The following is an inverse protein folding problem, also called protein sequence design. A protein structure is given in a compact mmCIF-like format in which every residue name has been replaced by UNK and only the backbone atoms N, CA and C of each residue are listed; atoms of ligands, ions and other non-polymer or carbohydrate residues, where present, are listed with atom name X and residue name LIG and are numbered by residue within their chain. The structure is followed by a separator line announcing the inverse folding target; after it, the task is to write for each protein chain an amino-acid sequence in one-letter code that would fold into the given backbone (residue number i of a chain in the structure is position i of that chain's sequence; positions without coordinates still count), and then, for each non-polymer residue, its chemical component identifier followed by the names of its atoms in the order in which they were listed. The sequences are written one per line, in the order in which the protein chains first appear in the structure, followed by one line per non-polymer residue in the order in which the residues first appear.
data_IF_614903844827
#
_entry.id   IF_614903844827
#
_cell.length_a   1.000
_cell.length_b   1.000
_cell.length_c   1.000
_cell.angle_alpha   90.00
_cell.angle_beta   90.00
_cell.angle_gamma   90.00
#
_symmetry.space_group_name_H-M   'P 1'
#
loop_
_entity.id
_entity.type
_entity.pdbx_description
1 polymer ?
#
# COMPACT_ATOMS: atom_id res chain seq x y z
N UNK A 1 21.51 4.01 -1.90
CA UNK A 1 22.14 2.58 -1.55
C UNK A 1 23.16 2.30 -2.95
N UNK A 2 24.67 2.38 -2.62
CA UNK A 2 25.30 2.52 -4.32
C UNK A 2 26.02 1.03 -4.83
N UNK A 3 24.47 0.65 -5.40
CA UNK A 3 24.75 -1.07 -6.26
C UNK A 3 25.57 -1.08 -7.55
N UNK A 4 25.76 0.18 -7.78
CA UNK A 4 26.60 -0.02 -9.06
C UNK A 4 27.51 1.16 -9.13
N UNK A 5 29.37 1.54 -8.99
CA UNK A 5 30.31 1.66 -9.45
C UNK A 5 31.36 1.38 -10.66
N UNK A 6 32.01 2.07 -10.92
CA UNK A 6 33.30 2.15 -11.71
C UNK A 6 34.53 2.18 -11.22
N UNK A 7 35.08 1.53 -11.59
CA UNK A 7 36.54 1.71 -11.64
C UNK A 7 37.19 2.47 -12.66
N UNK A 8 38.10 3.40 -12.40
CA UNK A 8 38.75 4.82 -13.50
C UNK A 8 38.96 3.75 -14.94
N UNK A 9 39.33 2.89 -14.98
CA UNK A 9 39.43 1.98 -15.97
C UNK A 9 37.57 1.71 -17.09
N UNK A 10 36.52 1.73 -16.37
CA UNK A 10 35.37 1.70 -16.74
C UNK A 10 34.54 0.35 -16.18
N UNK A 11 35.48 -0.49 -15.28
CA UNK A 11 35.06 -1.73 -15.09
C UNK A 11 33.93 -1.70 -13.78
N UNK A 12 32.35 -2.48 -14.05
CA UNK A 12 32.09 -2.15 -13.22
C UNK A 12 32.24 -2.47 -11.99
N UNK A 13 31.44 -2.49 -11.18
CA UNK A 13 31.64 -2.78 -9.14
C UNK A 13 29.97 -3.19 -9.19
N UNK A 14 29.73 -4.31 -8.43
CA UNK A 14 28.76 -4.38 -7.98
C UNK A 14 28.47 -4.52 -6.35
N UNK A 15 27.28 -4.01 -6.01
CA UNK A 15 27.96 -4.35 -4.11
C UNK A 15 26.45 -4.25 -3.67
N UNK A 16 26.61 -5.73 -3.54
CA UNK A 16 24.65 -6.35 -2.92
C UNK A 16 24.18 -6.52 -1.59
N UNK A 17 25.34 -5.59 -0.48
CA UNK A 17 25.46 -5.62 0.62
C UNK A 17 24.10 -5.06 1.42
N UNK A 18 23.38 -4.04 0.85
CA UNK A 18 22.52 -3.65 1.40
C UNK A 18 21.17 -4.42 0.56
N UNK A 19 21.01 -4.64 -0.27
CA UNK A 19 19.94 -5.45 -0.82
C UNK A 19 20.20 -6.84 0.12
N UNK A 20 20.96 -7.98 0.28
CA UNK A 20 21.35 -8.74 0.74
C UNK A 20 20.44 -8.44 2.12
N UNK A 21 20.98 -7.82 2.81
CA UNK A 21 20.25 -7.18 4.60
C UNK A 21 19.21 -7.00 4.03
N UNK A 22 18.90 -6.52 3.50
CA UNK A 22 17.17 -6.33 2.96
C UNK A 22 16.26 -7.87 2.88
N UNK A 23 16.88 -8.04 1.62
CA UNK A 23 15.96 -9.28 1.55
C UNK A 23 16.24 -10.91 2.21
N UNK A 24 17.17 -10.82 2.95
CA UNK A 24 17.56 -11.72 4.25
C UNK A 24 16.83 -11.48 5.07
N UNK A 25 16.63 -10.40 5.48
CA UNK A 25 15.52 -9.71 6.78
C UNK A 25 14.22 -10.36 6.46
N UNK A 26 13.46 -9.74 5.39
CA UNK A 26 12.35 -10.27 4.40
C UNK A 26 11.92 -11.44 4.41
N UNK A 27 13.07 -12.44 3.86
CA UNK A 27 13.17 -13.65 4.01
C UNK A 27 12.66 -14.54 4.94
N UNK A 28 13.07 -13.88 5.61
CA UNK A 28 13.64 -14.36 7.62
C UNK A 28 11.65 -14.41 8.04
N UNK A 29 11.32 -12.92 7.95
CA UNK A 29 10.19 -12.86 8.49
C UNK A 29 8.65 -13.51 7.54
N UNK A 30 9.28 -14.47 6.67
CA UNK A 30 8.35 -15.09 5.71
C UNK A 30 7.65 -14.03 4.64
N UNK A 31 8.04 -12.53 4.29
CA UNK A 31 7.64 -12.09 3.39
C UNK A 31 8.72 -12.07 1.89
N UNK A 32 7.64 -12.15 0.65
CA UNK A 32 9.12 -12.19 -0.69
C UNK A 32 9.37 -10.80 -0.99
N UNK A 33 10.01 -10.30 -1.44
CA UNK A 33 10.41 -8.94 -2.39
C UNK A 33 9.58 -8.93 -3.54
N UNK A 34 9.19 -7.74 -4.06
CA UNK A 34 8.26 -7.32 -5.29
C UNK A 34 9.15 -6.36 -5.24
N UNK A 35 9.74 -6.63 -6.38
CA UNK A 35 11.27 -5.69 -6.72
C UNK A 35 10.68 -4.82 -7.45
N UNK A 36 11.43 -3.67 -7.23
CA UNK A 36 10.94 -2.36 -7.85
C UNK A 36 12.91 -1.41 -8.15
N UNK A 37 12.51 -1.74 -10.00
CA UNK A 37 14.12 -1.99 -10.13
C UNK A 37 14.18 -0.03 -10.70
N UNK A 38 14.33 0.41 -9.66
CA UNK A 38 14.06 2.32 -9.65
C UNK A 38 15.16 2.68 -8.23
N UNK A 39 15.81 3.78 -8.54
CA UNK A 39 15.84 4.88 -9.75
C UNK A 39 17.05 4.75 -10.18
N UNK A 40 18.03 5.83 -11.27
CA UNK A 40 19.06 5.20 -12.07
C UNK A 40 20.49 5.39 -11.18
N UNK A 41 21.43 4.30 -10.72
CA UNK A 41 22.23 4.82 -10.08
C UNK A 41 23.24 5.67 -11.07
N UNK A 42 23.38 6.82 -10.08
CA UNK A 42 23.91 8.40 -10.36
C UNK A 42 25.69 8.01 -11.52
N UNK A 43 25.74 6.88 -11.61
CA UNK A 43 27.17 6.40 -12.52
C UNK A 43 26.71 6.40 -13.49
N UNK A 44 25.39 5.61 -13.89
CA UNK A 44 25.08 5.16 -15.15
C UNK A 44 24.30 6.09 -15.83
N UNK A 45 23.58 7.01 -15.03
CA UNK A 45 22.64 8.36 -15.30
C UNK A 45 23.12 9.33 -16.49
N UNK A 46 22.02 9.49 -17.01
CA UNK A 46 22.28 10.73 -18.43
C UNK A 46 22.50 11.81 -17.96
N UNK A 47 21.90 12.53 -17.00
CA UNK A 47 21.58 13.41 -16.45
C UNK A 47 21.74 13.44 -14.93
N UNK A 48 21.84 14.92 -14.03
CA UNK A 48 21.78 14.46 -12.88
C UNK A 48 20.55 15.53 -12.22
N UNK A 49 19.27 14.71 -12.88
CA UNK A 49 17.91 15.40 -12.82
C UNK A 49 17.47 14.33 -11.62
N UNK A 50 16.99 14.77 -10.01
CA UNK A 50 16.88 13.74 -9.48
C UNK A 50 15.21 14.38 -8.76
N UNK A 51 14.56 13.29 -7.51
CA UNK A 51 13.41 13.64 -6.76
C UNK A 51 13.85 13.09 -5.36
N UNK A 52 13.13 13.98 -4.67
CA UNK A 52 13.04 13.18 -3.26
C UNK A 52 14.60 14.23 -2.58
N UNK A 53 14.13 13.69 -0.99
CA UNK A 53 15.30 14.19 0.03
C UNK A 53 16.25 13.75 -0.38
N UNK A 54 16.32 12.26 -0.88
CA UNK A 54 17.24 11.56 -0.90
C UNK A 54 18.30 11.86 -2.42
N UNK A 55 17.62 12.12 -3.03
CA UNK A 55 18.42 12.40 -4.53
C UNK A 55 18.14 11.17 -5.33
N UNK A 56 16.77 10.57 -5.59
CA UNK A 56 16.67 9.41 -6.86
C UNK A 56 17.42 9.91 -7.99
N UNK A 57 17.68 9.47 -8.67
CA UNK A 57 18.25 10.01 -10.00
C UNK A 57 16.74 9.88 -11.02
N UNK A 58 16.21 10.36 -11.73
CA UNK A 58 15.09 10.12 -12.29
C UNK A 58 15.64 9.87 -13.80
N UNK A 59 16.95 9.84 -14.46
CA UNK A 59 16.71 10.20 -15.70
C UNK A 59 17.10 8.87 -16.50
N UNK A 60 16.96 8.23 -17.75
CA UNK A 60 17.47 7.41 -18.56
C UNK A 60 18.94 7.31 -18.11
N UNK A 61 19.50 5.70 -17.93
CA UNK A 61 20.40 5.55 -18.65
C UNK A 61 21.63 5.91 -19.66
N UNK A 62 22.67 6.65 -19.49
CA UNK A 62 23.50 7.15 -20.65
C UNK A 62 23.92 6.13 -21.40
N UNK A 63 24.00 4.63 -20.83
CA UNK A 63 24.54 3.79 -21.89
C UNK A 63 23.21 2.66 -20.90
N UNK A 64 22.58 1.86 -22.50
CA UNK A 64 21.66 0.75 -21.83
C UNK A 64 22.35 -0.49 -21.26
N UNK A 65 23.49 -0.60 -22.07
CA UNK A 65 23.90 -1.86 -22.20
C UNK A 65 24.66 -2.06 -21.07
N UNK A 66 25.38 -0.98 -19.62
CA UNK A 66 25.88 -1.01 -18.74
C UNK A 66 24.71 -1.09 -17.80
N UNK A 67 23.19 -0.55 -18.14
CA UNK A 67 21.89 -0.97 -17.14
C UNK A 67 21.44 -2.27 -17.27
N UNK A 68 21.40 -2.61 -18.26
CA UNK A 68 21.28 -4.12 -18.76
C UNK A 68 22.61 -5.25 -18.04
N UNK A 69 23.71 -4.70 -17.97
CA UNK A 69 24.28 -5.68 -17.86
C UNK A 69 24.41 -5.88 -15.91
N UNK A 70 23.76 -4.71 -15.20
CA UNK A 70 23.41 -4.38 -14.13
C UNK A 70 22.14 -5.28 -13.51
N UNK A 71 20.96 -5.27 -13.98
CA UNK A 71 20.00 -6.03 -14.19
C UNK A 71 19.92 -7.74 -14.37
N UNK A 72 21.38 -7.96 -14.81
CA UNK A 72 21.79 -9.19 -15.06
C UNK A 72 21.96 -9.78 -14.15
N UNK A 73 23.33 -8.80 -13.49
CA UNK A 73 24.00 -9.70 -12.52
C UNK A 73 23.29 -9.54 -11.04
N UNK A 74 22.49 -8.37 -11.37
CA UNK A 74 21.25 -8.60 -10.08
C UNK A 74 21.02 -9.42 -9.99
N UNK A 75 19.82 -9.95 -10.86
CA UNK A 75 19.24 -11.22 -11.05
C UNK A 75 19.91 -12.81 -10.94
N UNK A 76 21.31 -12.78 -11.23
CA UNK A 76 22.32 -13.57 -11.10
C UNK A 76 22.53 -13.84 -10.14
N UNK A 77 22.85 -12.56 -9.16
CA UNK A 77 23.12 -12.87 -7.85
C UNK A 77 22.07 -13.77 -6.40
N UNK A 78 20.54 -12.28 -7.22
CA UNK A 78 19.60 -13.32 -6.65
C UNK A 78 19.21 -15.07 -5.92
N UNK A 79 19.42 -15.31 -7.75
CA UNK A 79 19.58 -16.68 -8.05
C UNK A 79 20.34 -17.21 -7.57
N UNK A 80 21.97 -17.17 -7.16
CA UNK A 80 22.62 -17.61 -6.62
C UNK A 80 22.81 -17.77 -5.06
N UNK A 81 22.20 -16.81 -4.96
CA UNK A 81 22.05 -16.74 -3.05
C UNK A 81 20.56 -17.15 -2.65
N UNK A 82 19.64 -17.03 -3.29
CA UNK A 82 18.26 -17.24 -2.22
C UNK A 82 17.77 -18.79 -3.40
N UNK A 83 18.28 -19.03 -4.23
CA UNK A 83 17.81 -20.06 -5.10
C UNK A 83 16.96 -19.72 -6.31
N UNK A 84 16.59 -20.72 -7.57
CA UNK A 84 15.69 -20.02 -8.21
C UNK A 84 14.51 -20.52 -8.12
N UNK A 85 14.01 -21.45 -7.30
CA UNK A 85 12.83 -21.71 -6.60
C UNK A 85 11.74 -20.40 -5.60
N UNK A 86 13.01 -19.93 -4.97
CA UNK A 86 12.66 -18.42 -4.03
C UNK A 86 12.28 -17.48 -4.74
N UNK A 87 12.90 -17.33 -5.95
CA UNK A 87 13.48 -16.21 -6.71
C UNK A 87 12.18 -16.21 -7.52
N UNK A 88 11.90 -16.75 -8.73
CA UNK A 88 10.63 -17.23 -9.37
C UNK A 88 9.02 -16.73 -8.77
N UNK A 89 9.41 -16.90 -7.32
CA UNK A 89 7.87 -16.31 -6.53
C UNK A 89 7.65 -14.84 -6.29
N UNK A 90 9.26 -14.38 -6.60
CA UNK A 90 9.01 -12.67 -7.01
C UNK A 90 8.53 -12.19 -7.97
N UNK A 91 8.49 -10.78 -7.72
CA UNK A 91 8.01 -10.04 -9.01
C UNK A 91 9.04 -8.94 -9.18
N UNK A 92 9.10 -8.91 -10.53
CA UNK A 92 10.13 -7.68 -10.56
C UNK A 92 9.69 -6.66 -11.51
N UNK A 93 9.34 -5.28 -10.79
CA UNK A 93 8.10 -4.32 -11.17
C UNK A 93 9.88 -3.34 -12.05
N UNK A 94 9.29 -2.57 -13.02
CA UNK A 94 10.79 -1.64 -13.88
C UNK A 94 9.76 -0.42 -13.70
N UNK A 95 10.87 0.12 -13.07
CA UNK A 95 10.71 1.48 -12.79
C UNK A 95 9.48 2.26 -11.89
N UNK A 96 9.74 3.42 -11.06
CA UNK A 96 8.45 3.82 -10.40
C UNK A 96 7.78 4.85 -11.24
N UNK A 97 6.65 5.36 -11.36
CA UNK A 97 5.91 6.53 -11.83
C UNK A 97 6.52 7.12 -13.47
N UNK A 98 6.71 6.73 -14.44
CA UNK A 98 7.45 6.90 -15.80
C UNK A 98 6.98 7.93 -16.41
N UNK A 99 5.06 7.19 -16.33
CA UNK A 99 4.18 8.36 -16.78
C UNK A 99 4.33 9.92 -16.34
N UNK A 100 4.67 10.14 -15.26
CA UNK A 100 4.88 11.58 -14.53
C UNK A 100 6.30 12.30 -15.15
N UNK A 101 6.16 12.37 -16.14
CA UNK A 101 7.18 13.42 -17.40
C UNK A 101 7.87 14.51 -16.21
N UNK A 102 9.38 14.88 -15.90
CA UNK A 102 9.77 15.15 -15.47
C UNK A 102 9.79 15.02 -14.08
N UNK A 103 8.83 14.57 -13.21
CA UNK A 103 8.97 14.59 -11.89
C UNK A 103 9.59 13.26 -11.88
N UNK A 104 9.08 11.79 -11.81
CA UNK A 104 9.79 10.48 -11.78
C UNK A 104 10.36 9.85 -12.53
N UNK A 105 10.31 10.43 -14.37
CA UNK A 105 11.05 9.89 -15.59
C UNK A 105 11.86 11.27 -16.24
N UNK A 106 13.08 11.49 -16.25
CA UNK A 106 13.72 12.67 -17.20
C UNK A 106 13.37 12.37 -18.83
N UNK A 107 13.26 11.32 -19.34
CA UNK A 107 12.69 11.07 -20.73
C UNK A 107 11.86 11.16 -21.26
N UNK A 108 11.65 10.75 -22.47
CA UNK A 108 10.47 10.82 -23.05
C UNK A 108 9.58 9.87 -22.71
N UNK A 109 8.46 9.28 -23.33
CA UNK A 109 7.67 8.24 -23.01
C UNK A 109 7.68 6.85 -23.60
N UNK A 110 8.68 7.10 -24.90
CA UNK A 110 8.84 6.01 -26.00
C UNK A 110 10.53 5.72 -25.45
N UNK A 111 11.48 6.54 -25.08
CA UNK A 111 12.14 6.30 -24.01
C UNK A 111 12.09 5.67 -22.79
N UNK A 112 11.20 5.68 -22.19
CA UNK A 112 10.93 4.72 -21.18
C UNK A 112 10.24 3.38 -21.60
N UNK A 113 9.62 3.22 -22.80
CA UNK A 113 8.87 2.14 -23.40
C UNK A 113 10.29 1.05 -24.04
N UNK A 114 10.98 1.94 -24.30
CA UNK A 114 12.48 1.15 -24.88
C UNK A 114 13.27 0.48 -23.91
N UNK A 115 13.30 1.39 -22.69
CA UNK A 115 13.58 1.43 -21.56
C UNK A 115 12.94 -0.01 -20.76
N UNK A 116 12.04 -0.20 -20.80
CA UNK A 116 11.04 -1.07 -20.02
C UNK A 116 11.60 -2.51 -20.69
N UNK A 117 11.28 -2.60 -22.32
CA UNK A 117 11.38 -3.33 -23.19
C UNK A 117 12.97 -4.13 -23.16
N UNK A 118 14.18 -3.17 -23.24
CA UNK A 118 15.62 -4.01 -22.62
C UNK A 118 15.55 -4.61 -21.35
N UNK A 119 15.34 -3.69 -20.16
CA UNK A 119 15.38 -4.16 -18.87
C UNK A 119 14.68 -5.66 -18.84
N UNK A 120 13.42 -5.55 -19.26
CA UNK A 120 12.32 -7.09 -19.14
C UNK A 120 13.83 -8.32 -20.15
N UNK A 121 13.96 -7.80 -20.86
CA UNK A 121 14.63 -8.78 -21.96
C UNK A 121 16.07 -8.99 -21.03
N UNK A 122 16.52 -8.07 -20.27
CA UNK A 122 18.08 -8.60 -19.74
C UNK A 122 17.65 -9.60 -18.66
N UNK A 123 16.54 -9.46 -17.63
CA UNK A 123 15.55 -10.50 -16.54
C UNK A 123 15.40 -11.58 -17.16
N UNK A 124 14.86 -11.70 -18.32
CA UNK A 124 14.38 -12.48 -19.20
C UNK A 124 15.54 -13.59 -19.72
N UNK A 125 16.38 -12.73 -20.11
CA UNK A 125 17.84 -13.84 -20.78
C UNK A 125 18.46 -14.68 -19.55
N UNK A 126 18.37 -14.09 -18.48
CA UNK A 126 19.00 -14.89 -17.50
C UNK A 126 18.55 -15.88 -16.85
N UNK A 127 17.06 -15.90 -16.65
CA UNK A 127 15.85 -16.68 -16.06
C UNK A 127 14.77 -16.62 -17.06
N UNK A 128 14.26 -16.64 -18.25
CA UNK A 128 12.76 -16.54 -18.41
C UNK A 128 11.45 -16.83 -17.61
N UNK A 129 11.75 -17.55 -16.49
CA UNK A 129 10.55 -17.83 -15.82
C UNK A 129 9.93 -16.95 -14.04
N UNK A 130 10.87 -15.93 -14.23
CA UNK A 130 11.28 -14.64 -13.39
C UNK A 130 9.86 -14.22 -14.21
N UNK A 131 8.60 -13.51 -13.04
CA UNK A 131 7.61 -12.44 -13.28
C UNK A 131 7.64 -11.27 -13.00
N UNK A 132 8.37 -10.34 -14.75
CA UNK A 132 8.37 -8.98 -14.93
C UNK A 132 7.12 -8.31 -15.66
N UNK A 133 6.84 -6.80 -14.95
CA UNK A 133 5.90 -6.21 -15.20
C UNK A 133 6.09 -4.62 -14.59
N UNK A 134 5.03 -4.23 -14.88
CA UNK A 134 4.90 -2.75 -14.23
C UNK A 134 3.60 -2.13 -15.12
N UNK A 135 3.59 -0.80 -15.23
CA UNK A 135 4.93 0.16 -15.58
C UNK A 135 4.60 0.90 -13.81
N UNK A 136 4.16 0.49 -12.67
CA UNK A 136 4.08 1.11 -11.92
C UNK A 136 3.26 2.79 -11.87
N UNK A 137 2.44 2.73 -12.42
CA UNK A 137 2.17 3.91 -13.49
C UNK A 137 0.99 5.15 -12.39
N UNK A 138 1.10 6.45 -12.37
CA UNK A 138 0.77 6.87 -11.69
C UNK A 138 -0.84 6.97 -12.06
N UNK A 139 -1.70 7.35 -11.07
CA UNK A 139 -2.80 7.18 -11.62
C UNK A 139 -3.57 7.99 -12.62
N UNK A 140 -3.00 9.41 -12.58
CA UNK A 140 -3.26 10.90 -13.48
C UNK A 140 -3.51 10.30 -14.93
N UNK A 141 -2.59 9.69 -15.14
CA UNK A 141 -2.65 8.71 -16.64
C UNK A 141 -3.77 7.97 -17.11
N UNK A 142 -4.45 7.15 -16.32
CA UNK A 142 -5.46 6.56 -16.73
C UNK A 142 -6.04 7.23 -16.97
N UNK A 143 -6.70 7.87 -16.60
CA UNK A 143 -7.89 9.08 -16.73
C UNK A 143 -8.23 9.76 -18.19
N UNK A 144 -7.11 10.71 -18.13
CA UNK A 144 -6.82 11.42 -19.40
C UNK A 144 -5.81 11.23 -20.51
N UNK A 145 -4.85 10.38 -20.24
CA UNK A 145 -4.11 10.03 -21.42
C UNK A 145 -4.17 8.76 -21.78
N UNK A 146 -3.86 8.51 -23.40
CA UNK A 146 -3.66 7.45 -23.62
C UNK A 146 -2.94 6.17 -23.15
N UNK A 147 -1.63 6.54 -22.16
CA UNK A 147 -0.46 6.20 -21.80
C UNK A 147 -0.28 4.75 -21.64
N UNK A 148 -1.25 4.33 -20.89
CA UNK A 148 -1.65 2.88 -20.35
C UNK A 148 -1.72 2.24 -21.89
N UNK A 149 -2.58 2.49 -22.56
CA UNK A 149 -2.92 1.76 -23.59
C UNK A 149 -1.79 1.76 -24.61
N UNK A 150 -0.98 2.88 -24.52
CA UNK A 150 -0.01 2.82 -26.21
C UNK A 150 1.25 2.29 -25.08
N UNK A 151 1.93 2.09 -23.78
CA UNK A 151 2.36 1.06 -23.58
C UNK A 151 2.02 -0.37 -23.53
N UNK A 152 0.98 -0.99 -23.29
CA UNK A 152 0.64 -1.82 -23.79
C UNK A 152 0.18 -2.52 -25.27
N UNK A 153 0.24 -1.36 -26.16
CA UNK A 153 0.13 -1.81 -27.65
C UNK A 153 1.96 -1.87 -28.01
N UNK A 154 2.75 -0.83 -27.31
CA UNK A 154 4.00 -1.37 -27.33
C UNK A 154 4.78 -2.16 -26.99
N UNK A 155 4.05 -3.09 -25.82
CA UNK A 155 4.61 -4.18 -25.43
C UNK A 155 3.94 -5.47 -26.43
N UNK A 156 3.28 -5.25 -27.07
CA UNK A 156 2.75 -6.49 -27.75
C UNK A 156 3.11 -6.46 -29.18
N UNK A 157 3.41 -5.34 -29.41
CA UNK A 157 4.09 -4.97 -30.92
C UNK A 157 5.62 -5.25 -31.25
N UNK A 158 6.33 -5.24 -30.10
CA UNK A 158 7.74 -5.00 -29.56
C UNK A 158 7.80 -6.58 -29.24
N UNK A 159 6.53 -7.47 -28.69
CA UNK A 159 6.77 -9.24 -28.16
C UNK A 159 7.42 -9.08 -26.96
N UNK A 160 7.08 -8.08 -26.04
CA UNK A 160 7.73 -7.66 -24.44
C UNK A 160 6.75 -8.22 -23.57
N UNK A 161 7.24 -9.45 -22.62
CA UNK A 161 6.78 -9.85 -21.68
C UNK A 161 6.21 -8.83 -20.47
N UNK A 162 4.41 -9.24 -20.11
CA UNK A 162 4.06 -8.11 -19.34
C UNK A 162 3.39 -9.27 -18.78
N UNK A 163 4.32 -9.61 -17.40
CA UNK A 163 3.51 -11.22 -16.68
C UNK A 163 2.31 -10.09 -15.89
N UNK A 164 2.53 -9.09 -15.34
CA UNK A 164 1.54 -8.59 -14.36
C UNK A 164 1.65 -6.82 -15.18
N UNK A 165 0.65 -6.09 -14.79
CA UNK A 165 0.63 -4.49 -15.07
C UNK A 165 0.24 -3.76 -13.74
N UNK A 166 1.16 -3.17 -13.23
CA UNK A 166 0.94 -1.92 -11.77
C UNK A 166 0.31 -0.66 -12.11
N UNK A 167 0.10 -0.21 -11.36
CA UNK A 167 -0.16 1.15 -11.12
C UNK A 167 -0.39 1.84 -9.23
N UNK A 168 -0.19 2.92 -9.22
CA UNK A 168 -0.53 3.66 -7.87
C UNK A 168 -2.08 4.22 -7.93
N UNK A 169 -2.86 4.41 -6.95
CA UNK A 169 -4.22 4.84 -6.49
C UNK A 169 -3.99 5.52 -5.37
N UNK A 170 -4.72 6.69 -5.10
CA UNK A 170 -4.54 7.82 -3.83
C UNK A 170 -6.31 8.18 -3.81
N UNK A 171 -6.41 8.30 -2.79
CA UNK A 171 -7.85 9.11 -2.72
C UNK A 171 -7.44 10.51 -2.57
N UNK A 172 -6.65 11.11 -2.78
CA UNK A 172 -6.80 12.98 -2.55
C UNK A 172 -5.95 12.70 -3.78
N UNK A 173 -5.59 13.83 -4.31
CA UNK A 173 -5.18 14.29 -5.86
C UNK A 173 -4.99 15.55 -5.84
N UNK A 174 -3.64 16.53 -6.81
CA UNK A 174 -3.95 17.84 -7.02
C UNK A 174 -5.12 18.38 -8.09
N UNK A 175 -5.35 19.03 -7.74
CA UNK A 175 -6.44 19.59 -8.92
C UNK A 175 -5.49 19.79 -10.06
N UNK A 176 -5.80 19.19 -11.19
CA UNK A 176 -5.23 19.45 -12.64
C UNK A 176 -5.79 20.43 -13.28
N UNK A 177 -4.69 21.36 -12.98
CA UNK A 177 -5.16 22.93 -13.66
C UNK A 177 -6.96 23.65 -13.15
N UNK A 178 -6.48 24.99 -12.95
CA UNK A 178 -7.03 26.54 -13.53
C UNK A 178 -7.26 27.02 -12.03
N UNK A 179 -6.13 27.74 -11.83
CA UNK A 179 -6.27 28.87 -11.20
C UNK A 179 -6.17 29.35 -9.03
N UNK A 180 -6.32 27.77 -8.69
CA UNK A 180 -5.94 27.64 -7.36
C UNK A 180 -4.84 26.28 -7.29
N UNK A 181 -3.44 26.74 -7.69
CA UNK A 181 -2.56 25.44 -7.28
C UNK A 181 -1.90 25.12 -5.99
N UNK A 182 -2.99 25.23 -4.77
CA UNK A 182 -3.35 24.46 -3.34
C UNK A 182 -4.15 23.97 -3.25
N UNK A 183 -5.41 23.30 -3.80
CA UNK A 183 -6.18 22.77 -4.18
C UNK A 183 -6.27 21.16 -4.04
N UNK A 184 -5.98 20.48 -3.53
CA UNK A 184 -6.35 19.09 -4.14
C UNK A 184 -7.87 18.61 -4.08
N UNK A 185 -8.27 17.34 -4.24
CA UNK A 185 -9.27 16.92 -4.61
C UNK A 185 -9.94 15.59 -3.97
N UNK A 186 -10.52 15.23 -3.07
CA UNK A 186 -10.74 14.18 -2.23
C UNK A 186 -11.88 13.02 -3.09
N UNK A 187 -11.06 12.05 -3.66
CA UNK A 187 -12.19 11.39 -4.77
C UNK A 187 -13.23 10.66 -4.31
N UNK A 188 -14.45 9.99 -4.53
CA UNK A 188 -15.28 9.42 -3.86
C UNK A 188 -14.51 7.74 -3.34
N UNK A 189 -15.31 7.28 -2.47
CA UNK A 189 -15.44 5.83 -1.84
C UNK A 189 -15.28 4.65 -3.20
N UNK A 190 -16.15 4.89 -4.31
CA UNK A 190 -16.06 4.20 -5.28
C UNK A 190 -15.18 4.04 -6.46
N UNK A 191 -14.30 5.37 -6.31
CA UNK A 191 -13.17 5.60 -6.86
C UNK A 191 -12.15 4.61 -7.43
N UNK A 192 -11.61 3.83 -6.19
CA UNK A 192 -10.67 2.72 -6.53
C UNK A 192 -11.35 1.46 -6.87
N UNK A 193 -12.57 1.03 -7.32
CA UNK A 193 -12.70 0.02 -7.98
C UNK A 193 -13.27 0.56 -8.97
N UNK A 194 -13.92 1.79 -9.22
CA UNK A 194 -13.71 2.36 -10.75
C UNK A 194 -12.45 2.34 -11.33
N UNK A 195 -11.80 2.89 -10.91
CA UNK A 195 -10.07 2.67 -11.60
C UNK A 195 -9.81 1.21 -12.43
N UNK A 196 -10.05 0.50 -11.24
CA UNK A 196 -9.47 -1.14 -11.40
C UNK A 196 -10.26 -1.04 -12.71
N UNK A 197 -11.78 -1.14 -12.69
CA UNK A 197 -12.90 -1.48 -13.55
C UNK A 197 -12.18 -1.21 -14.92
N UNK A 198 -12.55 0.22 -15.11
CA UNK A 198 -11.69 1.04 -16.18
C UNK A 198 -10.54 0.36 -16.55
N UNK A 199 -9.68 0.30 -15.88
CA UNK A 199 -8.25 -0.23 -16.30
C UNK A 199 -7.76 -1.64 -16.77
N UNK A 200 -9.22 -2.25 -15.92
CA UNK A 200 -9.06 -3.86 -16.69
C UNK A 200 -9.76 -4.27 -18.07
N UNK A 201 -10.94 -2.87 -18.29
CA UNK A 201 -11.29 -2.76 -19.69
C UNK A 201 -10.45 -2.83 -20.55
N UNK A 202 -9.35 -1.70 -20.47
CA UNK A 202 -8.28 -1.31 -21.14
C UNK A 202 -7.34 -2.37 -21.55
N UNK A 203 -6.88 -3.47 -20.41
CA UNK A 203 -6.56 -4.45 -20.69
C UNK A 203 -6.85 -5.93 -21.22
N UNK A 204 -7.59 -5.83 -21.56
CA UNK A 204 -9.20 -6.52 -22.09
C UNK A 204 -8.93 -6.47 -23.79
N UNK A 205 -9.05 -4.80 -24.12
CA UNK A 205 -8.61 -4.06 -25.14
C UNK A 205 -7.32 -4.50 -25.62
N UNK A 206 -6.64 -4.10 -25.09
CA UNK A 206 -4.97 -4.43 -25.62
C UNK A 206 -4.72 -6.13 -25.24
N UNK A 207 -5.68 -6.94 -25.58
CA UNK A 207 -5.65 -8.27 -25.10
C UNK A 207 -4.47 -9.08 -23.92
N UNK A 208 -4.76 -8.21 -23.07
CA UNK A 208 -3.82 -8.70 -21.56
C UNK A 208 -5.11 -8.91 -20.27
N UNK A 209 -6.10 -9.24 -20.68
CA UNK A 209 -7.09 -9.50 -19.78
C UNK A 209 -7.18 -10.89 -18.63
N UNK A 210 -6.12 -11.09 -19.08
CA UNK A 210 -5.87 -12.45 -17.98
C UNK A 210 -4.52 -11.91 -17.44
N UNK A 211 -3.58 -11.13 -17.82
CA UNK A 211 -2.73 -10.42 -16.75
C UNK A 211 -3.22 -10.13 -15.51
N UNK A 212 -2.03 -10.34 -14.48
CA UNK A 212 -2.22 -9.92 -13.44
C UNK A 212 -2.26 -8.37 -13.21
N UNK A 213 -2.81 -7.94 -12.34
CA UNK A 213 -3.12 -7.02 -11.85
C UNK A 213 -3.03 -6.34 -10.57
N UNK A 214 -2.10 -5.45 -10.25
CA UNK A 214 -1.10 -5.14 -9.11
C UNK A 214 -1.52 -3.38 -8.49
N UNK A 215 -2.06 -3.17 -7.93
CA UNK A 215 -1.82 -1.91 -6.91
C UNK A 215 -0.74 -1.47 -6.05
N UNK A 216 0.72 -1.10 -6.73
CA UNK A 216 2.00 -1.49 -6.11
C UNK A 216 1.82 -0.26 -4.87
N UNK A 217 1.13 0.31 -4.96
CA UNK A 217 1.32 1.67 -4.36
C UNK A 217 -0.44 2.58 -4.12
N UNK A 218 -0.37 2.65 -2.43
CA UNK A 218 -1.67 3.20 -2.16
C UNK A 218 -2.14 3.81 -0.91
N UNK A 219 -2.26 4.86 -0.54
CA UNK A 219 -2.79 5.15 0.42
C UNK A 219 -4.08 5.91 0.70
N UNK A 220 -4.21 6.95 1.57
CA UNK A 220 -5.59 8.06 1.27
C UNK A 220 -5.15 9.63 0.59
N UNK A 221 -3.76 9.72 1.10
CA UNK A 221 -3.12 10.83 0.43
C UNK A 221 -2.18 10.49 -0.22
N UNK A 222 -1.68 11.03 -1.44
CA UNK A 222 -0.67 11.32 -2.25
C UNK A 222 0.61 12.02 -1.36
N UNK A 223 0.67 12.80 -0.13
CA UNK A 223 0.99 13.75 0.35
C UNK A 223 1.56 13.33 1.68
N UNK A 224 2.53 13.36 1.90
CA UNK A 224 3.40 12.49 3.43
C UNK A 224 3.22 13.56 4.98
N UNK A 225 2.32 14.76 4.53
CA UNK A 225 1.64 15.24 5.41
C UNK A 225 0.45 15.47 5.99
N UNK A 226 -0.47 14.73 5.62
CA UNK A 226 -1.48 14.87 5.26
C UNK A 226 -2.56 14.13 6.92
N UNK A 227 -2.89 15.33 7.46
CA UNK A 227 -3.37 14.62 9.03
C UNK A 227 -4.31 13.72 9.67
N UNK A 228 -4.65 13.42 8.30
CA UNK A 228 -5.75 11.77 8.52
C UNK A 228 -4.96 10.43 8.18
N UNK A 229 -3.47 10.99 7.99
CA UNK A 229 -2.84 9.33 7.93
C UNK A 229 -2.85 8.75 9.43
N UNK A 230 -2.87 9.62 10.66
CA UNK A 230 -2.66 9.43 11.99
C UNK A 230 -3.61 8.64 12.58
N UNK A 231 -5.17 9.34 11.96
CA UNK A 231 -6.28 9.35 12.82
C UNK A 231 -7.33 8.04 12.32
N UNK A 232 -7.98 7.29 13.47
CA UNK A 232 -8.72 6.53 13.06
C UNK A 232 -9.71 5.77 12.02
N UNK A 233 -9.79 7.48 11.62
CA UNK A 233 -10.56 7.04 9.89
C UNK A 233 -9.58 6.02 9.45
N UNK A 234 -8.36 5.91 8.82
CA UNK A 234 -7.22 5.05 8.59
C UNK A 234 -7.71 3.56 8.44
N UNK A 235 -8.27 2.89 9.43
CA UNK A 235 -8.82 1.77 10.26
C UNK A 235 -9.64 1.23 8.89
N UNK A 236 -10.88 1.96 9.09
CA UNK A 236 -11.94 1.25 8.17
C UNK A 236 -11.71 1.80 6.80
N UNK A 237 -11.04 3.10 6.69
CA UNK A 237 -10.70 3.41 5.34
C UNK A 237 -9.60 1.72 4.34
N UNK A 238 -8.81 1.00 5.37
CA UNK A 238 -7.74 0.15 5.00
C UNK A 238 -8.96 -0.66 4.61
N UNK A 239 -9.36 -1.09 5.18
CA UNK A 239 -10.62 -2.39 5.60
C UNK A 239 -11.72 -1.73 4.33
N UNK A 240 -12.40 -0.93 3.99
CA UNK A 240 -12.86 -0.67 2.91
C UNK A 240 -12.80 -0.99 1.64
N UNK A 241 -11.16 -0.33 1.51
CA UNK A 241 -11.05 -0.40 0.12
C UNK A 241 -10.21 -1.81 -0.08
N UNK A 242 -9.62 -2.83 0.90
CA UNK A 242 -9.33 -4.12 0.70
C UNK A 242 -10.83 -4.40 0.31
N UNK A 243 -11.62 -4.80 0.71
CA UNK A 243 -12.78 -5.63 0.39
C UNK A 243 -13.53 -5.24 -0.78
N UNK A 244 -13.52 -3.70 -0.94
CA UNK A 244 -14.09 -3.53 -2.64
C UNK A 244 -13.10 -3.63 -3.73
N UNK A 245 -11.89 -3.90 -3.51
CA UNK A 245 -10.95 -4.60 -4.53
C UNK A 245 -10.82 -5.80 -4.48
N UNK A 246 -11.31 -6.77 -3.80
CA UNK A 246 -11.33 -8.38 -3.42
C UNK A 246 -11.61 -9.01 -4.62
N UNK A 247 -10.56 -9.87 -5.05
CA UNK A 247 -10.68 -10.39 -6.04
C UNK A 247 -10.79 -9.71 -7.62
N UNK A 248 -10.51 -8.58 -7.52
CA UNK A 248 -10.41 -7.25 -8.87
C UNK A 248 -8.83 -7.43 -8.84
N UNK A 249 -7.84 -6.81 -8.02
CA UNK A 249 -6.06 -7.42 -7.91
C UNK A 249 -5.93 -8.32 -7.28
N UNK A 250 -4.46 -8.26 -7.72
CA UNK A 250 -3.83 -9.85 -7.00
C UNK A 250 -2.99 -9.31 -6.08
N UNK A 251 -3.06 -7.79 -5.63
CA UNK A 251 -1.91 -7.45 -4.72
C UNK A 251 -2.46 -5.75 -4.34
N UNK A 252 -2.47 -5.44 -3.46
CA UNK A 252 -2.24 -3.91 -2.60
C UNK A 252 -1.08 -3.70 -1.79
N UNK A 253 -0.34 -2.83 -2.26
CA UNK A 253 1.07 -2.69 -1.34
C UNK A 253 0.90 -1.28 -0.87
N UNK A 254 0.47 -1.60 0.44
CA UNK A 254 0.19 -0.10 1.09
C UNK A 254 1.45 0.93 1.32
N UNK A 255 1.41 2.14 1.13
CA UNK A 255 2.18 3.07 0.93
C UNK A 255 2.59 3.88 2.33
N UNK A 256 3.17 3.90 3.09
CA UNK A 256 4.15 2.83 3.02
C UNK A 256 4.45 2.00 4.84
N UNK A 257 5.03 1.48 4.90
CA UNK A 257 6.10 0.68 5.94
C UNK A 257 5.45 1.48 7.38
N UNK A 258 6.82 2.79 7.19
CA UNK A 258 6.98 3.63 8.44
C UNK A 258 7.54 5.16 7.77
N UNK A 259 6.91 5.96 8.67
CA UNK A 259 6.79 7.45 8.93
C UNK A 259 8.65 7.51 8.72
N UNK A 260 9.76 7.21 8.74
CA UNK A 260 11.19 7.28 8.72
C UNK A 260 11.18 6.45 7.36
N UNK A 261 11.27 7.31 6.33
CA UNK A 261 11.59 6.82 4.89
C UNK A 261 12.10 8.22 4.11
N UNK A 262 12.47 8.72 2.89
CA UNK A 262 13.17 8.92 2.56
C UNK A 262 12.89 10.27 1.26
N UNK A 263 11.81 9.75 1.10
CA UNK A 263 11.31 11.35 0.48
C UNK A 263 11.04 12.36 0.91
N UNK A 264 10.93 12.69 2.10
CA UNK A 264 11.07 13.77 3.30
C UNK A 264 11.84 13.77 4.21
N UNK A 265 11.80 15.25 4.70
CA UNK A 265 12.50 15.10 6.24
C UNK A 265 11.55 14.94 7.77
N UNK A 266 12.06 14.08 8.25
CA UNK A 266 10.98 13.78 9.44
C UNK A 266 10.35 14.74 10.44
N UNK A 267 9.67 15.40 10.41
CA UNK A 267 9.06 16.54 11.24
C UNK A 267 9.58 16.41 12.83
N UNK A 268 9.28 16.98 14.02
CA UNK A 268 9.70 16.85 15.21
C UNK A 268 8.39 15.96 16.22
N UNK A 269 7.11 16.58 15.46
CA UNK A 269 5.94 16.13 15.85
C UNK A 269 5.58 14.47 16.33
N UNK A 270 5.36 13.62 16.69
CA UNK A 270 5.13 12.66 16.60
C UNK A 270 4.29 11.59 15.85
N UNK A 271 3.24 12.98 15.46
CA UNK A 271 2.13 12.35 14.24
C UNK A 271 1.37 13.93 13.79
N UNK A 272 2.63 13.37 13.00
CA UNK A 272 2.75 14.43 11.31
C UNK A 272 1.60 14.55 10.30
N UNK A 273 0.78 13.16 10.33
CA UNK A 273 0.07 12.65 9.43
C UNK A 273 1.16 12.01 7.79
N UNK A 274 2.12 11.18 8.60
CA UNK A 274 3.50 10.58 7.70
C UNK A 274 2.22 9.30 6.65
N UNK A 275 3.25 8.73 6.32
CA UNK A 275 2.28 7.48 5.42
C UNK A 275 2.25 6.15 6.52
N UNK A 276 3.25 6.38 7.11
CA UNK A 276 3.86 5.06 7.92
C UNK A 276 2.38 4.31 8.27
N UNK A 277 2.70 2.86 8.65
CA UNK A 277 1.57 2.06 8.91
C UNK A 277 2.22 2.44 11.04
N UNK A 278 3.41 3.06 11.27
CA UNK A 278 3.96 2.65 12.08
C UNK A 278 4.88 4.09 11.92
N UNK A 279 4.71 5.24 13.39
CA UNK A 279 5.23 6.05 13.35
C UNK A 279 6.65 6.30 13.88
N UNK A 280 7.18 7.27 13.82
CA UNK A 280 8.98 7.65 14.07
C UNK A 280 9.11 7.14 15.21
N UNK A 281 8.36 7.14 15.97
CA UNK A 281 8.53 6.53 17.51
C UNK A 281 8.43 5.00 17.71
N UNK A 282 7.74 4.59 16.80
CA UNK A 282 7.36 3.22 16.65
C UNK A 282 6.21 2.91 16.93
N UNK A 283 5.46 3.65 16.96
CA UNK A 283 3.67 3.75 17.75
C UNK A 283 3.05 2.91 16.49
N UNK A 284 2.26 1.82 16.62
CA UNK A 284 1.69 1.60 15.45
C UNK A 284 0.46 2.30 15.09
N UNK A 285 0.12 2.73 13.85
CA UNK A 285 -1.58 3.09 13.40
C UNK A 285 -2.05 2.55 13.21
N UNK A 286 -3.46 3.34 13.38
CA UNK A 286 -5.31 2.42 13.15
C UNK A 286 -4.71 1.90 11.81
N UNK A 287 -4.24 1.99 10.64
CA UNK A 287 -3.96 1.47 9.41
C UNK A 287 -3.12 0.29 9.58
N UNK A 288 -2.28 0.21 10.51
CA UNK A 288 -1.60 -1.26 11.19
C UNK A 288 -2.08 -1.96 11.58
N UNK A 289 -3.23 -1.20 12.10
CA UNK A 289 -4.14 -2.88 12.90
C UNK A 289 -5.24 -3.37 11.91
N UNK A 290 -5.62 -2.44 10.99
CA UNK A 290 -6.80 -3.15 10.05
C UNK A 290 -6.34 -3.87 9.22
N UNK A 291 -4.60 -3.80 8.90
CA UNK A 291 -4.08 -4.91 8.03
C UNK A 291 -3.76 -6.52 9.01
N UNK A 292 -3.84 -5.87 10.56
CA UNK A 292 -3.54 -6.93 11.43
C UNK A 292 -4.83 -7.82 11.45
N UNK A 293 -5.98 -6.80 11.56
CA UNK A 293 -7.53 -7.42 11.82
C UNK A 293 -7.72 -8.20 10.40
N UNK A 294 -7.32 -7.88 9.40
CA UNK A 294 -7.33 -8.56 7.79
C UNK A 294 -6.72 -10.14 7.47
N UNK A 295 -5.49 -9.44 8.09
CA UNK A 295 -4.51 -10.85 8.32
C UNK A 295 -5.61 -12.43 8.73
N UNK A 296 -6.53 -11.62 9.95
CA UNK A 296 -6.87 -12.71 10.57
C UNK A 296 -8.08 -13.29 10.15
N UNK A 297 -8.57 -12.93 8.64
CA UNK A 297 -9.73 -13.57 8.51
C UNK A 297 -9.62 -14.74 7.74
N UNK A 298 -10.24 -15.85 7.54
CA UNK A 298 -10.35 -17.25 6.61
C UNK A 298 -10.39 -17.12 5.38
N UNK A 299 -9.97 -17.87 4.58
CA UNK A 299 -9.66 -18.64 3.20
C UNK A 299 -11.42 -18.43 2.19
N UNK A 300 -12.35 -19.00 2.85
CA UNK A 300 -13.53 -18.77 2.73
C UNK A 300 -14.57 -17.87 2.94
N UNK A 301 -15.15 -16.93 1.89
CA UNK A 301 -16.03 -15.67 1.65
C UNK A 301 -17.47 -16.86 2.50
N UNK A 302 -17.63 -16.34 3.62
CA UNK A 302 -19.16 -16.74 3.87
C UNK A 302 -20.37 -16.00 3.59
N UNK A 303 -19.60 -14.66 3.91
CA UNK A 303 -20.90 -12.98 3.24
C UNK A 303 -20.32 -12.23 3.58
N UNK A 304 -20.61 -10.94 2.48
CA UNK A 304 -20.00 -9.73 2.76
C UNK A 304 -21.09 -9.02 2.68
N UNK A 305 -20.86 -7.43 2.86
CA UNK A 305 -21.75 -6.56 2.59
C UNK A 305 -21.49 -5.17 2.81
N UNK A 306 -22.21 -4.20 3.00
CA UNK A 306 -22.18 -2.78 3.13
C UNK A 306 -21.41 -2.56 4.89
N UNK A 307 -20.24 -2.63 5.43
CA UNK A 307 -19.81 -2.50 6.41
C UNK A 307 -19.33 -3.75 7.21
N UNK A 308 -19.43 -4.84 6.40
CA UNK A 308 -19.00 -6.18 6.89
C UNK A 308 -18.77 -6.81 5.95
N UNK A 309 -17.67 -8.23 6.24
CA UNK A 309 -17.14 -9.27 5.83
C UNK A 309 -17.76 -10.60 6.73
N UNK A 310 -17.99 -11.97 6.37
CA UNK A 310 -17.87 -12.98 7.36
C UNK A 310 -16.80 -14.43 6.36
N UNK A 311 -15.83 -14.87 6.96
CA UNK A 311 -15.05 -15.62 6.49
C UNK A 311 -14.90 -17.11 7.42
N UNK A 312 -14.54 -17.86 6.67
CA UNK A 312 -13.87 -19.16 7.47
C UNK A 312 -12.81 -19.91 7.06
N UNK A 313 -12.06 -20.31 8.11
CA UNK A 313 -10.86 -20.92 7.65
C UNK A 313 -10.79 -22.53 7.47
N UNK A 314 -9.80 -22.94 7.57
CA UNK A 314 -10.11 -24.73 6.81
C UNK A 314 -10.68 -25.77 8.20
N UNK A 315 -9.87 -24.93 9.73
CA UNK A 315 -10.70 -25.88 10.40
C UNK A 315 -11.43 -25.38 10.87
N UNK A 316 -12.44 -24.60 10.48
CA UNK A 316 -14.09 -24.38 10.47
C UNK A 316 -14.27 -23.24 11.62
N UNK A 317 -12.99 -22.89 12.26
CA UNK A 317 -13.00 -21.09 12.73
C UNK A 317 -14.00 -20.47 11.75
N UNK A 318 -14.67 -19.26 12.28
CA UNK A 318 -15.02 -18.06 11.74
C UNK A 318 -14.69 -16.71 12.03
N UNK A 319 -14.84 -15.87 11.53
CA UNK A 319 -14.32 -14.74 11.53
C UNK A 319 -15.57 -13.36 11.02
N UNK A 320 -15.71 -12.61 11.49
CA UNK A 320 -16.63 -11.69 11.31
C UNK A 320 -16.41 -10.29 11.43
N UNK A 321 -16.21 -9.68 10.64
CA UNK A 321 -15.13 -8.40 10.59
C UNK A 321 -16.36 -7.16 10.30
N UNK A 322 -16.59 -5.99 11.09
CA UNK A 322 -17.39 -4.94 10.78
C UNK A 322 -16.78 -3.49 10.90
N UNK A 323 -16.83 -2.51 9.62
CA UNK A 323 -16.84 -1.44 10.23
C UNK A 323 -17.40 -0.03 9.98
N UNK A 324 -17.51 1.38 10.17
CA UNK A 324 -18.09 2.02 9.84
C UNK A 324 -17.12 3.15 8.86
N UNK A 325 -17.23 2.55 8.01
CA UNK A 325 -16.46 3.86 7.13
C UNK A 325 -17.12 5.77 6.45
N UNK A 326 -16.73 6.04 6.93
CA UNK A 326 -17.16 7.79 7.03
C UNK A 326 -16.35 8.29 6.04
N UNK A 327 -17.16 8.98 5.20
CA UNK A 327 -16.08 9.73 4.01
C UNK A 327 -15.97 10.99 4.38
N UNK A 328 -14.69 11.77 4.25
CA UNK A 328 -14.79 13.06 4.49
C UNK A 328 -15.84 14.19 3.28
N UNK A 329 -16.60 14.52 4.35
CA UNK A 329 -17.76 15.53 4.08
C UNK A 329 -17.53 16.20 2.91
N UNK A 330 -18.07 16.40 1.94
CA UNK A 330 -18.37 17.34 0.39
C UNK A 330 -17.88 18.40 0.50
N UNK A 331 -18.18 18.92 1.84
CA UNK A 331 -17.51 20.76 1.64
C UNK A 331 -16.13 20.71 2.07
N UNK A 332 -15.37 19.41 2.45
CA UNK A 332 -13.76 19.45 2.65
C UNK A 332 -13.13 18.65 1.31
N UNK A 333 -14.45 18.12 0.71
CA UNK A 333 -13.50 17.53 -0.52
C UNK A 333 -12.79 17.77 -1.70
N UNK A 334 -13.12 19.24 -1.58
CA UNK A 334 -12.23 20.32 -2.13
C UNK A 334 -11.23 20.35 -2.14
N UNK A 335 -10.57 19.94 -1.07
CA UNK A 335 -8.99 20.21 -0.61
C UNK A 335 -8.68 21.18 0.22
N UNK A 336 -9.82 22.38 0.98
CA UNK A 336 -9.76 23.31 1.67
C UNK A 336 -8.85 22.74 3.01
N UNK A 337 -7.91 22.55 3.56
CA UNK A 337 -7.87 22.12 4.68
C UNK A 337 -7.26 23.17 5.92
N UNK A 338 -7.37 24.61 5.08
CA UNK A 338 -6.01 25.06 5.85
C UNK A 338 -6.56 25.93 7.38
N UNK A 339 -8.01 25.30 7.89
CA UNK A 339 -8.06 25.26 9.27
C UNK A 339 -8.21 24.52 10.00
N UNK A 340 -7.36 23.00 9.22
CA UNK A 340 -7.28 21.54 10.26
C UNK A 340 -5.93 21.66 10.77
N UNK A 341 -6.02 21.85 12.18
CA UNK A 341 -4.98 21.36 12.95
C UNK A 341 -4.65 19.80 13.03
N UNK A 342 -3.73 20.19 14.59
CA UNK A 342 -3.63 18.51 15.20
C UNK A 342 -4.69 17.93 15.71
N UNK A 343 -5.25 18.93 16.33
CA UNK A 343 -6.55 18.74 17.22
C UNK A 343 -8.01 18.48 16.64
N UNK A 344 -8.24 18.94 15.74
CA UNK A 344 -9.35 18.92 15.46
C UNK A 344 -9.28 18.20 13.89
N UNK A 345 -8.89 16.73 13.51
CA UNK A 345 -8.84 16.50 12.27
C UNK A 345 -9.80 15.46 12.06
N UNK A 346 -10.67 15.43 12.94
CA UNK A 346 -12.20 14.62 12.63
C UNK A 346 -13.17 15.71 12.11
N UNK A 347 -12.95 17.12 12.51
CA UNK A 347 -13.92 17.83 11.55
C UNK A 347 -14.40 18.06 10.32
N UNK A 348 -13.64 17.37 9.60
CA UNK A 348 -13.74 17.48 8.26
C UNK A 348 -14.29 15.97 7.54
N UNK A 349 -14.70 15.34 8.33
CA UNK A 349 -15.65 13.86 8.27
C UNK A 349 -17.29 14.45 8.12
N UNK A 350 -18.18 13.61 7.20
CA UNK A 350 -19.80 14.03 7.66
C UNK A 350 -20.54 13.36 9.13
N UNK A 351 -20.92 14.24 9.57
CA UNK A 351 -21.24 13.93 10.52
C UNK A 351 -22.58 12.57 10.34
N UNK A 352 -22.12 11.50 10.96
CA UNK A 352 -22.71 10.22 11.30
C UNK A 352 -23.53 10.00 12.31
N UNK A 353 -24.66 9.01 13.03
CA UNK A 353 -24.67 8.76 13.79
C UNK A 353 -23.80 7.05 14.13
N UNK A 354 -23.95 6.19 15.04
CA UNK A 354 -23.75 4.96 15.31
C UNK A 354 -23.90 3.77 14.33
N UNK A 355 -23.31 2.70 13.69
CA UNK A 355 -23.71 1.95 13.01
C UNK A 355 -24.16 1.11 13.55
N UNK A 356 -25.47 0.25 13.51
CA UNK A 356 -25.38 -1.33 14.15
C UNK A 356 -25.53 -2.12 13.32
N UNK A 357 -25.07 -3.17 13.97
CA UNK A 357 -24.92 -4.37 12.87
C UNK A 357 -25.67 -5.60 14.21
N UNK A 358 -26.71 -6.87 13.56
CA UNK A 358 -27.00 -7.98 13.99
C UNK A 358 -26.34 -8.96 13.64
N UNK A 359 -25.52 -10.20 14.13
CA UNK A 359 -24.89 -11.04 13.91
C UNK A 359 -25.68 -12.26 14.66
N UNK A 360 -26.10 -13.07 13.90
CA UNK A 360 -26.89 -13.81 14.51
C UNK A 360 -26.53 -15.52 13.49
N UNK A 361 -26.09 -16.37 14.87
CA UNK A 361 -25.30 -17.65 14.32
C UNK A 361 -26.50 -18.82 15.02
N UNK A 362 -26.55 -19.75 14.01
CA UNK A 362 -27.65 -20.65 14.54
C UNK A 362 -27.15 -22.33 14.25
N UNK A 363 -26.89 -23.21 14.56
CA UNK A 363 -26.47 -24.58 14.29
C UNK A 363 -25.26 -24.64 14.85
N UNK A 364 -24.68 -24.49 15.88
CA UNK A 364 -23.67 -24.02 16.70
C UNK A 364 -23.15 -25.19 17.27
N UNK A 365 -22.38 -26.13 17.06
CA UNK A 365 -22.60 -27.58 17.53
C UNK A 365 -20.96 -27.72 17.77
N UNK A 366 -20.92 -28.04 19.38
CA UNK A 366 -19.79 -27.76 19.93
C UNK A 366 -19.36 -26.18 20.73
N UNK A 367 -18.70 -26.47 21.57
CA UNK A 367 -17.98 -25.31 22.46
C UNK A 367 -17.02 -23.90 21.36
N UNK A 368 -17.40 -22.68 21.33
CA UNK A 368 -16.56 -21.88 20.74
C UNK A 368 -15.99 -20.83 22.09
N UNK A 369 -15.21 -20.49 21.87
CA UNK A 369 -14.45 -19.18 21.96
C UNK A 369 -14.41 -18.30 21.39
N UNK A 370 -15.19 -17.18 21.56
CA UNK A 370 -15.54 -15.81 20.43
C UNK A 370 -14.75 -14.94 21.20
N UNK A 371 -13.68 -14.32 20.27
CA UNK A 371 -12.87 -13.18 20.75
C UNK A 371 -12.98 -12.59 19.84
N UNK A 372 -13.46 -10.83 20.40
CA UNK A 372 -13.71 -9.67 20.01
C UNK A 372 -12.03 -8.34 20.03
N UNK A 373 -12.35 -8.28 18.88
CA UNK A 373 -11.30 -7.22 18.82
C UNK A 373 -11.58 -5.92 18.23
N UNK A 374 -11.86 -5.02 19.33
CA UNK A 374 -12.39 -3.42 19.05
C UNK A 374 -11.90 -2.18 18.64
N UNK A 375 -11.78 -1.96 18.01
CA UNK A 375 -10.88 -0.31 17.86
C UNK A 375 -12.12 1.02 17.26
N UNK A 376 -12.01 1.96 18.20
CA UNK A 376 -12.55 2.97 17.81
C UNK A 376 -11.54 4.27 18.17
N UNK A 377 -12.11 5.21 18.56
CA UNK A 377 -11.21 7.05 19.04
C UNK A 377 -11.18 6.36 20.44
N UNK A 378 -11.84 5.42 21.11
CA UNK A 378 -11.53 5.58 22.70
C UNK A 378 -10.99 4.42 23.04
N UNK A 379 -10.74 3.44 21.94
CA UNK A 379 -10.01 2.09 21.67
C UNK A 379 -9.09 1.41 21.09
N UNK A 380 -8.28 1.64 21.12
CA UNK A 380 -7.01 1.73 20.82
C UNK A 380 -6.20 2.56 19.71
N UNK A 381 -6.94 3.75 19.56
CA UNK A 381 -6.17 5.04 18.81
C UNK A 381 -5.29 5.47 19.34
N UNK A 382 -3.72 5.32 19.27
CA UNK A 382 -2.74 5.59 19.64
C UNK A 382 -2.88 7.10 19.69
N UNK A 383 -3.28 8.24 18.10
CA UNK A 383 -3.45 9.52 18.32
C UNK A 383 -4.31 10.06 19.31
N UNK A 384 -5.21 9.56 19.43
CA UNK A 384 -6.60 10.03 20.22
C UNK A 384 -5.87 9.95 21.55
N UNK A 385 -5.24 9.28 22.01
CA UNK A 385 -4.83 9.21 23.19
C UNK A 385 -3.14 10.15 23.30
N UNK A 386 -2.85 9.97 23.01
CA UNK A 386 -1.93 11.53 22.14
C UNK A 386 -2.88 12.69 22.74
N UNK A 387 -3.73 12.76 21.67
CA UNK A 387 -4.33 13.86 21.82
C UNK A 387 -4.77 14.51 23.63
N UNK A 388 -5.20 13.40 24.19
CA UNK A 388 -5.70 13.09 25.77
C UNK A 388 -4.81 13.80 26.58
N UNK A 389 -3.56 13.60 26.40
CA UNK A 389 -2.23 13.77 26.95
C UNK A 389 -1.83 15.06 26.79
N UNK A 390 -2.46 15.54 25.89
CA UNK A 390 -2.10 17.07 25.85
C UNK A 390 -1.23 17.41 24.49
N UNK A 391 -1.40 16.51 23.41
CA UNK A 391 -1.01 16.80 22.14
C UNK A 391 1.02 16.79 22.36
N UNK A 392 1.95 16.35 23.03
CA UNK A 392 3.14 17.32 23.64
C UNK A 392 4.05 16.43 22.19
N UNK A 393 5.19 17.51 22.16
CA UNK A 393 5.36 17.98 21.18
C UNK A 393 6.85 16.50 20.87
N UNK A 394 7.26 16.60 22.19
CA UNK A 394 7.98 15.47 22.52
C UNK A 394 7.89 14.47 23.74
N UNK A 395 7.85 13.44 23.02
CA UNK A 395 7.63 12.48 24.28
C UNK A 395 8.44 11.61 25.57
N UNK A 396 8.39 11.61 26.81
CA UNK A 396 9.16 11.50 27.49
C UNK A 396 9.33 9.63 27.32
N UNK A 397 10.25 8.84 27.55
CA UNK A 397 9.92 7.49 27.54
C UNK A 397 8.56 6.87 28.37
N UNK A 398 8.05 7.53 29.33
CA UNK A 398 7.43 7.17 30.15
C UNK A 398 6.12 7.21 29.62
N UNK A 399 5.69 8.60 28.64
CA UNK A 399 4.36 8.88 27.90
C UNK A 399 4.82 7.31 26.74
N UNK A 400 5.68 7.24 26.17
CA UNK A 400 6.13 6.32 24.87
C UNK A 400 5.30 4.93 25.40
N UNK A 401 6.03 4.49 26.41
CA UNK A 401 5.65 3.66 27.18
C UNK A 401 3.97 3.02 27.51
N UNK A 402 3.65 4.44 27.95
CA UNK A 402 2.22 4.44 27.75
C UNK A 402 1.21 4.33 27.08
N UNK A 403 1.77 5.01 25.43
CA UNK A 403 1.50 4.97 24.47
C UNK A 403 1.01 3.38 23.69
N UNK A 404 2.42 3.00 23.75
CA UNK A 404 2.31 1.98 23.51
C UNK A 404 1.56 0.43 23.94
N UNK A 405 1.27 1.19 24.97
CA UNK A 405 0.09 0.31 26.36
C UNK A 405 -1.16 0.66 25.14
N UNK A 406 -1.72 1.40 25.26
CA UNK A 406 -2.70 2.07 24.52
C UNK A 406 -2.80 1.76 23.09
N UNK A 407 -2.01 1.49 22.23
CA UNK A 407 -1.80 1.42 20.88
C UNK A 407 -2.78 -0.04 21.11
N UNK A 408 -3.87 -0.07 19.84
CA UNK A 408 -4.17 -1.49 19.83
C UNK A 408 -5.40 -1.87 19.75
N UNK A 409 -6.60 -2.77 19.28
CA UNK A 409 -7.41 -3.34 19.32
C UNK A 409 -7.70 -3.74 21.12
N UNK A 410 -8.86 -3.19 21.41
CA UNK A 410 -9.33 -3.97 22.87
C UNK A 410 -10.08 -5.35 22.90
N UNK A 411 -9.19 -6.17 24.04
CA UNK A 411 -9.39 -8.15 23.40
C UNK A 411 -10.41 -8.09 24.54
N UNK A 412 -11.64 -8.83 24.21
CA UNK A 412 -12.42 -9.23 24.71
C UNK A 412 -12.76 -10.75 24.45
N UNK A 413 -12.96 -11.83 25.51
CA UNK A 413 -12.94 -13.35 25.22
C UNK A 413 -14.57 -13.88 25.63
N UNK A 414 -15.10 -14.58 24.98
CA UNK A 414 -16.47 -15.37 26.12
C UNK A 414 -16.29 -17.05 25.34
N UNK A 415 -17.15 -17.66 26.38
CA UNK A 415 -16.80 -18.94 25.57
C UNK A 415 -18.58 -18.85 25.41
N UNK A 416 -19.16 -19.71 23.95
CA UNK A 416 -20.17 -19.93 23.57
C UNK A 416 -20.33 -21.71 23.65
N UNK A 417 -21.72 -21.88 23.99
CA UNK A 417 -22.13 -23.83 24.19
C UNK A 417 -23.24 -23.68 24.28
N UNK A 418 -23.81 -22.61 22.98
CA UNK A 418 -25.32 -22.86 22.95
C UNK A 418 -25.27 -23.13 21.35
N UNK A 419 -26.47 -23.69 20.84
CA UNK A 419 -26.55 -23.77 19.38
C UNK A 419 -27.17 -22.96 18.40
N UNK A 420 -27.17 -21.98 19.57
CA UNK A 420 -27.76 -19.94 18.64
C UNK A 420 -27.30 -19.05 19.56
N UNK A 421 -26.55 -18.23 18.69
CA UNK A 421 -25.79 -17.29 19.45
C UNK A 421 -26.34 -15.79 18.30
N UNK A 422 -26.94 -14.93 19.71
CA UNK A 422 -26.89 -13.53 18.83
C UNK A 422 -26.20 -12.27 19.34
N UNK A 423 -25.03 -11.60 18.89
CA UNK A 423 -24.48 -10.54 19.23
C UNK A 423 -25.31 -9.00 18.48
N UNK A 424 -25.54 -8.06 19.26
CA UNK A 424 -25.13 -7.13 18.50
C UNK A 424 -24.46 -6.06 19.01
N UNK A 425 -23.56 -5.50 17.69
CA UNK A 425 -22.27 -4.36 17.51
C UNK A 425 -23.15 -3.04 17.30
N UNK A 426 -22.67 -2.32 17.81
CA UNK A 426 -22.91 -0.82 17.62
C UNK A 426 -21.46 -0.20 17.12
N UNK A 427 -20.85 0.44 16.56
CA UNK A 427 -20.16 1.15 15.97
C UNK A 427 -20.07 2.43 15.82
N UNK A 428 -19.50 3.66 16.62
CA UNK A 428 -18.98 4.97 16.33
C UNK A 428 -18.38 5.17 15.00
N UNK A 429 -18.48 6.54 14.37
CA UNK A 429 -17.81 6.58 13.32
C UNK A 429 -16.51 6.17 13.41
N UNK A 430 -15.75 5.52 11.76
CA UNK A 430 -14.25 5.14 11.78
C UNK A 430 -14.27 3.69 13.02
N UNK A 431 -15.71 3.51 13.31
CA UNK A 431 -15.59 2.29 14.77
C UNK A 431 -15.17 0.64 13.32
N UNK A 432 -14.10 -0.09 13.90
CA UNK A 432 -13.81 -1.47 13.74
C UNK A 432 -13.92 -2.38 14.81
N UNK A 433 -14.78 -3.52 14.07
CA UNK A 433 -14.87 -5.10 15.19
C UNK A 433 -14.51 -5.93 14.74
N UNK A 434 -13.74 -6.64 15.23
CA UNK A 434 -13.71 -8.18 14.59
C UNK A 434 -14.13 -9.23 15.72
N UNK A 435 -15.14 -10.23 15.12
CA UNK A 435 -14.84 -11.32 16.65
C UNK A 435 -15.01 -13.04 15.40
N UNK A 436 -13.53 -13.30 16.38
CA UNK A 436 -13.18 -14.78 15.74
C UNK A 436 -13.88 -15.86 16.43
N UNK A 437 -14.85 -16.77 15.92
CA UNK A 437 -15.09 -18.02 16.98
C UNK A 437 -14.28 -19.21 16.35
N UNK A 438 -13.20 -19.40 17.18
CA UNK A 438 -12.66 -20.46 17.43
C UNK A 438 -13.29 -22.22 18.38
N UNK A 439 -13.16 -23.09 17.19
CA UNK A 439 -13.64 -23.91 18.12
C UNK A 439 -12.92 -24.97 18.87
N UNK A 440 -13.47 -25.68 20.13
CA UNK A 440 -12.68 -25.77 21.27
C UNK A 440 -13.46 -27.51 20.80
N UNK A 441 -11.87 -27.91 21.33
CA UNK A 441 -12.37 -29.52 21.46
C UNK A 441 -12.18 -29.95 22.60
#
# INVERSE_FOLDING_TARGET
MMVYSEKEDGTPIYNWSYVDKLYDFLLEQGVKPFVELSFMPSQLARSKETIFWWRGNISPPADQTKWDALVREFVRHCLNRYGAKEVESWYFEVWNEPDLSGVCWAGSKEEYFAFYASTVRAIKSVWPQLRTGGPAMGYGSLWNDPWADEFMDYCREQEVPLDFFSFHIYSEYPRLKEEREHLTKIMPPSFYRESIDRLREKMKAAAYGDVELHITEWNFSMYDRNLLHDTMFMAPFVIYHAMNTLGAVKALAFWSFTDVFEESTVPTSPFYGGFGLINRDGLKKPSYYALELLQKLGDELLVQGDGYVGTRTRDGSMQFLFYHYVHVDPLFSSGDWSELSSTNRYDVFEEKGNRNFELSLSRLTGTFKCTSYRLDRQHGSVFDEWIRMGAPEFLSEEELAYLHKRSGPVIRTELLRQDRWRKEIDLPPHGVMLLTLDRQY
#
